data_IF_680727390350
#
_entry.id   IF_680727390350
#
_cell.length_a   1.000
_cell.length_b   1.000
_cell.length_c   1.000
_cell.angle_alpha   90.00
_cell.angle_beta   90.00
_cell.angle_gamma   90.00
#
_symmetry.space_group_name_H-M   'P 1'
#
loop_
_entity.id
_entity.type
_entity.pdbx_description
1 polymer ?
#
# COMPACT_ATOMS: atom_id res chain seq x y z
N UNK A 1 -23.96 -2.40 4.88
CA UNK A 1 -22.99 -1.38 4.16
C UNK A 1 -21.65 -2.56 3.75
N UNK A 2 -21.84 -2.53 2.25
CA UNK A 2 -20.63 -3.23 1.07
C UNK A 2 -19.51 -3.49 1.69
N UNK A 3 -18.60 -4.24 2.38
CA UNK A 3 -17.16 -4.49 2.17
C UNK A 3 -16.07 -4.13 0.88
N UNK A 4 -15.02 -3.50 1.13
CA UNK A 4 -13.99 -3.32 0.26
C UNK A 4 -14.11 -3.93 -1.17
N UNK A 5 -13.96 -5.41 -0.99
CA UNK A 5 -13.79 -6.19 -2.01
C UNK A 5 -15.20 -6.78 -2.39
N UNK A 6 -16.02 -6.85 -1.25
CA UNK A 6 -17.46 -7.10 -1.79
C UNK A 6 -17.99 -6.22 -3.37
N UNK A 7 -17.87 -4.36 -2.93
CA UNK A 7 -17.70 -3.45 -3.31
C UNK A 7 -17.33 -3.56 -4.65
N UNK A 8 -16.15 -3.80 -4.77
CA UNK A 8 -15.10 -3.52 -5.92
C UNK A 8 -14.59 -5.11 -6.71
N UNK A 9 -15.51 -6.06 -6.35
CA UNK A 9 -15.51 -7.28 -6.60
C UNK A 9 -14.75 -7.65 -8.46
N UNK A 10 -15.64 -7.28 -9.01
CA UNK A 10 -15.59 -6.98 -10.53
C UNK A 10 -14.38 -6.34 -11.01
N UNK A 11 -13.55 -5.58 -10.34
CA UNK A 11 -11.98 -5.13 -10.87
C UNK A 11 -10.79 -5.73 -9.70
N UNK A 12 -11.64 -6.55 -9.13
CA UNK A 12 -10.99 -7.47 -8.20
C UNK A 12 -10.35 -9.04 -8.83
N UNK A 13 -8.92 -9.40 -8.49
CA UNK A 13 -9.10 -11.15 -8.56
C UNK A 13 -9.87 -11.72 -8.03
N UNK A 14 -10.54 -11.74 -7.69
CA UNK A 14 -12.00 -12.40 -7.06
C UNK A 14 -12.31 -13.45 -7.98
N UNK A 15 -12.75 -14.85 -7.32
CA UNK A 15 -13.49 -15.76 -7.99
C UNK A 15 -14.25 -16.30 -7.20
N UNK A 16 -14.87 -18.00 -6.94
CA UNK A 16 -16.18 -18.17 -6.19
C UNK A 16 -15.13 -18.73 -4.66
N UNK A 17 -13.88 -19.33 -5.06
CA UNK A 17 -13.13 -19.50 -4.27
C UNK A 17 -12.15 -18.71 -3.28
N UNK A 18 -12.28 -17.17 -3.73
CA UNK A 18 -11.82 -16.31 -2.78
C UNK A 18 -12.50 -16.13 -1.95
N UNK A 19 -12.16 -16.00 -0.45
CA UNK A 19 -12.48 -15.67 0.55
C UNK A 19 -12.69 -14.55 0.98
N UNK A 20 -13.65 -13.83 1.18
CA UNK A 20 -13.90 -12.30 1.13
C UNK A 20 -14.46 -12.00 2.63
N UNK A 21 -13.80 -11.02 3.22
CA UNK A 21 -13.97 -10.98 4.77
C UNK A 21 -13.42 -9.30 4.85
N UNK A 22 -13.40 -8.96 5.87
CA UNK A 22 -13.25 -7.44 6.52
C UNK A 22 -13.52 -7.15 7.63
N UNK A 23 -12.06 -6.14 8.05
CA UNK A 23 -11.85 -5.55 9.39
C UNK A 23 -12.22 -4.02 9.36
N UNK A 24 -13.32 -3.62 8.49
CA UNK A 24 -13.47 -2.69 8.16
C UNK A 24 -12.39 -1.75 7.17
N UNK A 25 -11.54 -2.38 6.28
CA UNK A 25 -10.79 -1.38 5.46
C UNK A 25 -11.41 -0.64 4.20
N UNK A 26 -11.04 -0.09 4.24
CA UNK A 26 -11.81 1.26 2.73
C UNK A 26 -12.94 1.93 3.30
N UNK A 27 -13.67 2.72 2.41
CA UNK A 27 -14.31 3.70 2.87
C UNK A 27 -14.29 4.81 3.70
N UNK A 28 -12.94 5.19 3.84
CA UNK A 28 -12.19 6.17 4.23
C UNK A 28 -12.79 7.56 4.20
N UNK A 29 -12.57 8.51 5.63
CA UNK A 29 -13.22 9.71 4.98
C UNK A 29 -12.76 10.80 3.67
N UNK A 30 -13.44 11.34 2.81
CA UNK A 30 -12.86 12.21 2.02
C UNK A 30 -13.07 13.58 2.44
N UNK A 31 -12.60 14.39 3.03
CA UNK A 31 -12.42 15.24 3.69
C UNK A 31 -12.13 16.80 3.05
N UNK A 32 -13.16 17.52 2.45
CA UNK A 32 -12.98 19.02 2.00
C UNK A 32 -12.25 19.74 2.71
N UNK A 33 -11.73 20.55 2.48
CA UNK A 33 -10.58 21.81 3.29
C UNK A 33 -11.45 22.62 3.65
N UNK A 34 -11.83 23.46 4.24
CA UNK A 34 -12.04 24.65 4.56
C UNK A 34 -11.26 25.95 4.67
N UNK A 35 -9.96 25.77 4.47
CA UNK A 35 -9.19 27.00 4.81
C UNK A 35 -7.84 26.69 4.24
N UNK A 36 -7.22 25.30 4.18
CA UNK A 36 -6.08 25.36 3.45
C UNK A 36 -6.07 25.46 1.73
N UNK A 37 -7.41 25.36 0.88
CA UNK A 37 -7.55 25.72 -0.26
C UNK A 37 -7.12 26.79 -1.14
N UNK A 38 -7.72 28.16 0.16
CA UNK A 38 -7.75 29.29 -0.39
C UNK A 38 -6.00 29.79 -0.05
N UNK A 39 -5.30 29.34 0.96
CA UNK A 39 -3.32 29.12 1.14
C UNK A 39 -3.01 29.35 -0.46
N UNK A 40 -3.54 27.67 -1.03
CA UNK A 40 -2.75 27.07 -2.20
C UNK A 40 -3.26 27.68 -3.10
N UNK A 41 -4.19 28.30 -3.04
CA UNK A 41 -4.76 28.88 -4.68
C UNK A 41 -5.45 28.13 -5.64
N UNK A 42 -6.17 27.24 -5.12
CA UNK A 42 -6.85 25.97 -5.79
C UNK A 42 -8.70 26.14 -5.33
N UNK A 43 -9.87 25.55 -6.20
CA UNK A 43 -10.88 25.83 -6.22
C UNK A 43 -11.19 25.04 -4.95
N UNK A 44 -10.81 23.85 -4.64
CA UNK A 44 -10.80 22.62 -3.86
C UNK A 44 -9.73 21.64 -3.35
N UNK A 45 -10.06 21.50 -1.83
CA UNK A 45 -9.05 20.33 -2.44
C UNK A 45 -9.58 19.28 -1.13
N UNK A 46 -8.88 18.73 -1.44
CA UNK A 46 -9.98 17.20 -0.30
C UNK A 46 -8.85 16.26 0.21
N UNK A 47 -9.14 15.71 1.76
CA UNK A 47 -7.82 14.65 2.01
C UNK A 47 -8.73 13.07 2.26
N UNK A 48 -7.83 12.18 1.82
CA UNK A 48 -8.74 10.89 2.19
C UNK A 48 -7.71 10.37 2.59
N UNK A 49 -8.21 10.27 4.24
CA UNK A 49 -8.15 9.86 5.17
C UNK A 49 -7.43 8.55 5.64
N UNK A 50 -6.95 7.91 5.08
CA UNK A 50 -6.31 6.78 5.09
C UNK A 50 -5.77 5.81 6.53
N UNK A 51 -5.70 7.05 7.05
CA UNK A 51 -5.29 6.71 8.80
C UNK A 51 -6.83 5.99 9.50
N UNK A 52 -7.83 6.54 8.61
CA UNK A 52 -9.32 5.78 9.38
C UNK A 52 -9.25 4.19 9.63
N UNK A 53 -8.02 3.65 8.37
CA UNK A 53 -8.34 1.77 8.13
C UNK A 53 -8.28 1.46 9.31
N UNK A 54 -8.17 -0.08 9.62
CA UNK A 54 -8.73 -0.84 10.55
C UNK A 54 -7.15 -0.73 11.20
N UNK A 55 -5.79 -1.00 10.77
CA UNK A 55 -4.27 -0.84 11.13
C UNK A 55 -3.45 -0.08 11.24
N UNK A 56 -4.56 1.55 10.94
CA UNK A 56 -4.08 3.25 10.37
C UNK A 56 -3.10 3.31 9.49
N UNK A 57 -3.64 2.64 8.60
CA UNK A 57 -2.96 2.97 7.35
C UNK A 57 -3.79 2.21 5.89
N UNK A 58 -3.47 2.99 4.48
CA UNK A 58 -3.72 2.38 3.06
C UNK A 58 -3.12 0.80 3.13
N UNK A 59 -2.26 0.51 3.70
CA UNK A 59 -1.81 -0.66 3.61
C UNK A 59 -2.66 -2.06 3.82
N UNK A 60 -3.52 -1.74 4.66
CA UNK A 60 -5.07 -2.51 4.50
C UNK A 60 -5.98 -2.71 3.72
N UNK A 61 -6.13 -2.05 2.76
CA UNK A 61 -6.62 -2.14 1.13
C UNK A 61 -6.21 -2.91 0.61
N UNK A 62 -4.77 -3.41 0.51
CA UNK A 62 -3.67 -4.28 -0.17
C UNK A 62 -3.74 -5.60 0.77
N UNK A 63 -3.63 -5.00 1.85
CA UNK A 63 -3.48 -6.33 2.94
C UNK A 63 -4.37 -7.30 2.75
N UNK A 64 -6.05 -7.09 2.77
CA UNK A 64 -7.20 -7.74 3.03
C UNK A 64 -7.23 -8.42 1.55
N UNK A 65 -7.00 -7.78 0.36
CA UNK A 65 -6.91 -8.52 -0.74
C UNK A 65 -5.69 -10.02 -1.09
N UNK A 66 -4.00 -9.54 -0.45
CA UNK A 66 -3.03 -10.59 -0.31
C UNK A 66 -3.73 -11.50 0.51
N UNK A 67 -4.13 -11.17 1.74
CA UNK A 67 -4.61 -12.39 2.56
C UNK A 67 -5.85 -13.06 1.87
N UNK A 68 -6.81 -12.76 1.39
CA UNK A 68 -7.84 -13.36 0.94
C UNK A 68 -7.18 -14.25 -0.35
N UNK A 69 -6.29 -13.81 -1.09
CA UNK A 69 -5.36 -14.78 -1.84
C UNK A 69 -4.82 -15.66 -1.28
N UNK A 70 -3.81 -15.27 -0.25
CA UNK A 70 -3.44 -16.32 0.46
C UNK A 70 -4.19 -17.35 0.80
N UNK A 71 -5.49 -17.37 1.62
CA UNK A 71 -5.88 -18.05 1.69
C UNK A 71 -6.92 -18.85 0.53
N UNK A 72 -7.19 -18.24 -0.02
CA UNK A 72 -7.41 -19.42 -1.54
C UNK A 72 -6.26 -20.02 -1.76
N UNK A 73 -4.95 -20.05 -1.74
CA UNK A 73 -4.38 -20.70 -2.34
C UNK A 73 -4.04 -21.62 -1.13
N UNK A 74 -4.57 -21.55 -0.12
CA UNK A 74 -4.37 -22.69 1.22
C UNK A 74 -2.99 -22.78 1.82
N UNK A 75 -2.01 -21.20 1.31
CA UNK A 75 -1.29 -20.80 2.87
C UNK A 75 -1.93 -20.80 4.01
N UNK A 76 -1.01 -20.98 5.10
CA UNK A 76 -1.29 -21.27 6.80
C UNK A 76 -0.46 -20.03 7.34
N UNK A 77 0.59 -19.36 6.58
CA UNK A 77 1.20 -18.37 7.19
C UNK A 77 1.39 -17.50 5.84
N UNK A 78 1.44 -16.13 6.46
CA UNK A 78 1.99 -14.68 5.71
C UNK A 78 3.84 -14.53 6.49
N UNK A 79 4.20 -13.67 5.47
CA UNK A 79 5.54 -13.38 5.77
C UNK A 79 5.92 -12.14 5.04
N UNK A 80 6.32 -11.21 5.51
CA UNK A 80 7.25 -9.79 5.22
C UNK A 80 8.38 -9.45 5.87
N UNK A 81 9.19 -8.37 5.26
CA UNK A 81 9.98 -7.84 5.59
C UNK A 81 9.73 -6.33 5.55
N UNK A 82 9.34 -5.89 6.79
CA UNK A 82 8.72 -4.29 7.39
C UNK A 82 8.82 -4.00 8.75
N UNK A 83 9.05 -2.79 8.77
CA UNK A 83 9.22 -2.18 10.14
C UNK A 83 8.35 -1.09 10.90
N UNK A 84 6.96 -1.18 9.83
CA UNK A 84 5.74 -0.50 9.90
C UNK A 84 4.58 -0.81 9.59
N UNK A 85 3.92 0.36 8.88
CA UNK A 85 2.64 0.15 8.30
C UNK A 85 2.37 -1.29 7.46
N UNK A 86 3.42 -1.73 7.00
CA UNK A 86 3.10 -3.60 6.15
C UNK A 86 3.03 -4.48 7.52
N UNK A 87 4.08 -4.55 8.44
CA UNK A 87 3.69 -5.56 9.43
C UNK A 87 2.75 -5.46 9.88
N UNK A 88 2.01 -4.08 10.34
CA UNK A 88 1.17 -3.77 11.08
C UNK A 88 -0.04 -4.59 10.86
N UNK A 89 -0.34 -4.08 9.50
CA UNK A 89 -1.37 -4.71 8.96
C UNK A 89 -1.38 -6.13 8.00
N UNK A 90 -0.26 -6.42 8.03
CA UNK A 90 -0.22 -8.02 7.68
C UNK A 90 -0.29 -8.65 9.36
N UNK A 91 0.11 -8.28 10.07
CA UNK A 91 -0.23 -9.01 11.52
C UNK A 91 -2.06 -9.12 12.11
N UNK A 92 -2.04 -7.92 11.54
CA UNK A 92 -3.87 -7.80 12.43
C UNK A 92 -4.47 -8.50 10.81
N UNK A 93 -4.00 -8.40 9.74
CA UNK A 93 -5.09 -9.41 8.94
C UNK A 93 -4.82 -11.28 9.04
N UNK A 94 -3.59 -11.06 9.23
CA UNK A 94 -3.10 -12.25 9.89
C UNK A 94 -3.48 -12.90 10.88
N UNK A 95 -3.54 -12.90 11.92
CA UNK A 95 -4.45 -13.07 12.96
C UNK A 95 -5.82 -12.69 12.92
N UNK A 96 -6.83 -12.27 12.43
CA UNK A 96 -8.21 -12.09 12.32
C UNK A 96 -8.39 -13.24 11.33
N UNK A 97 -7.47 -13.71 10.38
CA UNK A 97 -7.33 -14.62 9.71
C UNK A 97 -7.36 -16.11 10.15
N UNK A 98 -6.54 -16.02 11.36
CA UNK A 98 -6.19 -17.65 11.64
C UNK A 98 -4.73 -17.99 10.97
N UNK A 99 -4.05 -17.01 10.55
CA UNK A 99 -2.74 -17.78 9.84
C UNK A 99 -1.53 -17.03 10.44
N UNK A 100 -0.41 -17.72 10.65
CA UNK A 100 0.73 -17.43 11.16
C UNK A 100 1.32 -16.39 10.74
N UNK A 101 1.19 -15.07 11.34
CA UNK A 101 2.08 -14.02 10.71
C UNK A 101 3.94 -13.75 10.62
N UNK A 102 4.65 -13.93 9.83
CA UNK A 102 5.86 -13.57 10.47
C UNK A 102 6.63 -12.38 9.65
N UNK A 103 7.22 -11.60 10.66
CA UNK A 103 7.81 -10.32 10.19
C UNK A 103 9.33 -10.32 10.21
N UNK A 104 10.07 -10.25 9.01
CA UNK A 104 11.61 -10.26 9.32
C UNK A 104 11.62 -8.56 9.87
N UNK A 105 13.05 -8.69 10.47
CA UNK A 105 13.41 -6.92 10.54
C UNK A 105 14.67 -7.11 10.50
N UNK A 106 15.76 -6.55 10.22
CA UNK A 106 17.18 -5.71 10.84
C UNK A 106 17.58 -6.01 12.17
N UNK A 107 18.31 -6.64 12.82
CA UNK A 107 18.56 -6.40 14.02
C UNK A 107 19.51 -5.06 14.20
N UNK A 108 19.23 -4.78 15.81
CA UNK A 108 19.55 -3.02 16.30
C UNK A 108 19.03 -2.04 15.57
N UNK A 109 18.14 -1.84 14.49
CA UNK A 109 17.88 -0.45 13.67
C UNK A 109 16.45 -0.22 14.27
N UNK A 110 15.30 -0.79 14.75
CA UNK A 110 13.78 -0.69 15.03
C UNK A 110 13.43 -0.22 16.34
N UNK A 111 13.20 0.76 16.47
CA UNK A 111 12.44 1.13 18.31
C UNK A 111 11.01 0.32 18.13
N UNK A 112 11.09 -0.38 19.89
CA UNK A 112 9.96 -1.14 19.63
C UNK A 112 8.72 -0.27 19.51
N UNK A 113 8.52 1.10 20.16
CA UNK A 113 7.14 1.37 19.84
C UNK A 113 6.33 1.43 18.25
N UNK A 114 7.53 0.81 17.21
CA UNK A 114 7.44 0.98 15.37
C UNK A 114 6.51 -0.72 15.67
N UNK A 115 6.73 -1.55 16.25
CA UNK A 115 6.43 -2.80 15.92
C UNK A 115 5.44 -3.31 16.99
N UNK A 116 5.11 -2.22 17.99
CA UNK A 116 3.95 -2.76 18.93
C UNK A 116 2.40 -3.15 18.56
N UNK A 117 2.28 -2.62 17.26
CA UNK A 117 0.94 -2.61 16.16
C UNK A 117 1.27 -5.13 16.41
N UNK A 118 2.45 -4.82 15.44
CA UNK A 118 2.59 -5.96 15.40
C UNK A 118 2.96 -7.39 16.13
N UNK A 119 3.75 -6.69 17.45
CA UNK A 119 3.18 -7.63 18.65
C UNK A 119 2.15 -7.84 19.08
N UNK A 120 1.32 -6.55 19.24
CA UNK A 120 -0.03 -6.41 19.77
C UNK A 120 -1.06 -7.61 19.27
N UNK A 121 -0.96 -7.98 17.94
CA UNK A 121 -1.69 -8.78 16.84
C UNK A 121 -1.39 -9.69 17.12
N UNK A 122 0.35 -10.24 17.39
CA UNK A 122 0.89 -12.21 18.24
C UNK A 122 1.65 -12.31 16.67
N UNK A 123 2.45 -11.59 15.81
CA UNK A 123 3.07 -12.10 14.56
C UNK A 123 4.81 -12.45 15.29
N UNK A 124 4.84 -13.07 15.07
CA UNK A 124 6.35 -13.69 14.88
C UNK A 124 7.24 -13.07 14.74
N UNK A 125 8.19 -11.91 15.18
CA UNK A 125 9.57 -10.70 14.69
C UNK A 125 10.24 -11.63 14.46
N UNK A 126 10.89 -11.84 13.60
CA UNK A 126 12.26 -12.75 13.88
C UNK A 126 13.34 -11.52 13.09
N UNK A 127 14.32 -11.25 14.25
CA UNK A 127 15.26 -10.34 14.01
C UNK A 127 16.39 -11.24 13.41
N UNK A 128 16.88 -10.46 11.86
CA UNK A 128 18.25 -10.87 10.67
C UNK A 128 19.01 -9.69 11.43
N UNK A 129 20.77 -10.52 11.30
CA UNK A 129 21.74 -9.88 11.16
C UNK A 129 22.16 -9.45 10.15
N UNK A 130 21.63 -8.00 9.70
CA UNK A 130 21.64 -7.53 8.05
C UNK A 130 20.42 -6.39 7.30
N UNK A 131 20.57 -6.10 6.52
CA UNK A 131 19.66 -4.93 6.40
C UNK A 131 18.24 -4.84 5.86
N UNK A 132 17.79 -4.13 5.37
CA UNK A 132 16.12 -4.47 4.74
C UNK A 132 16.26 -5.21 3.63
N UNK A 133 17.26 -5.03 2.79
CA UNK A 133 17.24 -5.76 1.45
C UNK A 133 17.59 -6.62 1.37
N UNK A 134 18.22 -7.26 2.23
CA UNK A 134 18.82 -8.54 2.99
C UNK A 134 17.58 -9.20 3.67
N UNK A 135 16.71 -8.35 4.30
CA UNK A 135 15.63 -9.24 4.85
C UNK A 135 14.31 -9.65 3.53
N UNK A 136 14.29 -8.47 2.93
CA UNK A 136 13.17 -8.63 1.64
C UNK A 136 13.82 -9.48 0.63
N UNK A 137 14.72 -10.22 0.59
CA UNK A 137 15.54 -11.40 -0.26
C UNK A 137 15.57 -12.48 0.55
N UNK A 138 15.26 -12.36 1.81
CA UNK A 138 15.18 -13.81 2.82
C UNK A 138 13.49 -14.32 2.63
N UNK A 139 12.91 -13.38 2.67
CA UNK A 139 11.44 -13.60 2.76
C UNK A 139 10.96 -14.09 1.67
N UNK A 140 11.31 -13.30 -0.12
CA UNK A 140 11.63 -13.61 -1.24
C UNK A 140 11.78 -15.30 -1.42
N UNK A 141 12.42 -15.73 -1.05
CA UNK A 141 13.13 -16.99 -0.83
C UNK A 141 12.82 -17.86 0.20
N UNK A 142 12.67 -17.35 1.14
CA UNK A 142 11.50 -18.28 2.21
C UNK A 142 9.81 -18.81 0.82
N UNK A 143 9.41 -17.72 0.41
CA UNK A 143 8.37 -18.11 0.21
C UNK A 143 8.39 -18.44 -1.00
N UNK A 144 9.25 -18.62 -1.77
CA UNK A 144 9.09 -19.02 -3.14
C UNK A 144 9.61 -21.26 -2.99
N UNK A 145 10.50 -21.24 -1.75
CA UNK A 145 10.52 -22.55 -1.42
C UNK A 145 9.28 -23.39 -0.62
N UNK A 146 8.42 -22.56 0.06
CA UNK A 146 7.67 -23.04 0.87
C UNK A 146 5.95 -22.61 0.74
N UNK A 147 5.57 -23.65 -0.20
CA UNK A 147 4.33 -23.17 -0.77
C UNK A 147 2.94 -22.65 0.79
N UNK A 148 3.20 -23.16 1.58
CA UNK A 148 2.50 -23.10 2.28
C UNK A 148 2.35 -21.23 3.30
N UNK A 149 3.58 -20.72 2.85
CA UNK A 149 3.64 -19.15 3.03
C UNK A 149 3.60 -18.34 1.96
N UNK A 150 2.83 -17.42 2.44
CA UNK A 150 2.88 -16.48 1.47
C UNK A 150 3.74 -15.04 1.78
N UNK A 151 4.02 -14.79 0.69
CA UNK A 151 4.85 -13.00 0.61
C UNK A 151 3.87 -12.13 0.58
N UNK A 152 3.83 -11.26 1.68
CA UNK A 152 2.75 -10.21 1.31
C UNK A 152 3.12 -8.40 1.57
N UNK A 153 4.78 -8.31 1.40
CA UNK A 153 5.26 -7.38 0.40
C UNK A 153 4.58 -6.41 -0.53
N UNK A 154 4.80 -5.40 -1.05
CA UNK A 154 4.44 -4.45 -1.79
C UNK A 154 4.71 -5.26 -3.31
N UNK A 155 5.89 -6.52 -3.56
CA UNK A 155 6.10 -6.81 -5.01
C UNK A 155 4.71 -7.78 -4.73
N UNK A 156 4.13 -8.42 -4.09
CA UNK A 156 2.71 -8.88 -4.38
C UNK A 156 1.74 -8.09 -5.67
N UNK A 157 1.73 -8.84 -6.49
CA UNK A 157 0.05 -7.62 -7.21
C UNK A 157 -1.14 -7.74 -6.40
N UNK A 158 -1.76 -8.48 -5.49
CA UNK A 158 -2.58 -8.29 -5.10
C UNK A 158 -2.37 -7.50 -3.99
N UNK A 159 -1.44 -6.92 -3.55
CA UNK A 159 -1.40 -5.20 -2.73
C UNK A 159 -1.93 -4.28 -3.54
N UNK A 160 -1.51 -4.15 -4.90
CA UNK A 160 -1.48 -3.18 -5.65
C UNK A 160 -3.32 -3.04 -5.97
N UNK A 161 -3.83 -4.61 -6.17
CA UNK A 161 -5.29 -4.43 -6.84
C UNK A 161 -5.90 -3.87 -5.95
N UNK A 162 -5.97 -4.27 -4.37
CA UNK A 162 -6.71 -4.09 -3.05
C UNK A 162 -6.45 -2.39 -3.29
N UNK A 163 -5.10 -2.09 -3.09
CA UNK A 163 -4.87 -0.53 -2.98
C UNK A 163 -5.69 0.25 -4.06
N UNK A 164 -5.35 0.10 -5.27
CA UNK A 164 -6.22 0.83 -6.48
C UNK A 164 -7.50 0.95 -5.83
N UNK A 165 -8.08 0.52 -5.39
CA UNK A 165 -9.81 0.80 -4.33
C UNK A 165 -9.71 2.14 -4.18
N UNK A 166 -8.83 2.66 -3.85
CA UNK A 166 -8.89 4.19 -2.87
C UNK A 166 -8.84 4.94 -4.00
N UNK A 167 -9.09 4.89 -5.46
CA UNK A 167 -9.20 5.58 -6.47
C UNK A 167 -10.78 5.33 -6.84
N UNK A 168 -11.06 4.13 -6.61
CA UNK A 168 -12.38 4.30 -7.26
C UNK A 168 -13.42 4.81 -6.28
N UNK A 169 -12.66 4.76 -4.55
CA UNK A 169 -13.95 5.68 -3.82
C UNK A 169 -13.82 7.05 -3.94
N UNK A 170 -12.78 7.99 -4.34
CA UNK A 170 -12.79 9.09 -4.43
C UNK A 170 -13.52 9.33 -5.71
N UNK A 171 -13.75 8.76 -7.16
CA UNK A 171 -14.58 8.95 -7.60
C UNK A 171 -16.27 8.65 -7.33
N UNK A 172 -16.02 7.25 -6.74
CA UNK A 172 -17.30 7.43 -6.16
C UNK A 172 -18.23 8.42 -5.63
N UNK A 173 -17.43 8.82 -4.59
CA UNK A 173 -17.52 9.88 -3.64
C UNK A 173 -17.97 11.38 -4.42
N UNK A 174 -16.90 11.57 -4.88
CA UNK A 174 -17.09 13.00 -5.82
C UNK A 174 -17.93 13.06 -6.73
N UNK A 175 -18.09 12.19 -7.91
CA UNK A 175 -18.83 11.76 -8.81
C UNK A 175 -18.15 12.14 -10.29
N UNK A 176 -16.29 12.20 -9.78
CA UNK A 176 -15.49 12.85 -10.88
C UNK A 176 -14.06 12.52 -10.23
N UNK A 177 -12.92 12.37 -11.47
CA UNK A 177 -12.12 12.26 -10.95
C UNK A 177 -11.23 13.70 -10.39
N UNK A 178 -10.65 13.74 -9.42
CA UNK A 178 -10.07 15.42 -9.47
C UNK A 178 -8.88 15.31 -10.31
N UNK A 179 -8.24 17.03 -10.70
CA UNK A 179 -7.50 17.16 -11.91
C UNK A 179 -5.90 16.85 -10.94
N UNK A 180 -5.57 16.91 -9.87
CA UNK A 180 -4.59 16.36 -9.63
C UNK A 180 -4.36 15.80 -8.39
N UNK A 181 -4.04 14.73 -7.69
CA UNK A 181 -3.64 13.67 -7.11
C UNK A 181 -2.30 13.88 -6.65
N UNK A 182 -2.22 14.09 -5.10
CA UNK A 182 -0.90 14.64 -4.42
C UNK A 182 -0.93 13.19 -3.84
N UNK A 183 0.21 12.18 -4.00
CA UNK A 183 0.78 11.04 -3.07
C UNK A 183 2.07 11.01 -2.41
N UNK A 184 2.61 10.76 -1.47
CA UNK A 184 4.01 10.52 -1.28
C UNK A 184 4.24 9.21 -1.70
N UNK A 185 5.54 8.58 -2.13
CA UNK A 185 5.79 7.75 -2.82
C UNK A 185 7.44 7.39 -2.03
N UNK A 186 7.19 6.63 -1.42
CA UNK A 186 8.06 5.80 -0.60
C UNK A 186 8.30 4.33 -1.97
N UNK A 187 7.95 3.30 -1.61
CA UNK A 187 8.49 1.71 -2.40
C UNK A 187 7.28 1.90 -3.90
N UNK A 188 6.59 3.40 -4.19
CA UNK A 188 6.41 3.43 -5.68
C UNK A 188 4.52 2.58 -5.81
N UNK A 189 4.19 1.31 -5.00
CA UNK A 189 3.24 0.65 -5.48
C UNK A 189 2.17 2.06 -5.09
N UNK A 190 1.89 2.50 -3.83
CA UNK A 190 0.71 3.51 -3.99
C UNK A 190 0.30 4.27 -4.99
N UNK A 191 1.17 4.74 -5.85
CA UNK A 191 0.66 5.96 -7.10
C UNK A 191 0.38 4.90 -7.97
N UNK A 192 1.32 3.47 -8.09
CA UNK A 192 1.16 2.78 -9.03
C UNK A 192 -0.31 2.22 -9.22
N UNK A 193 -0.43 2.24 -7.88
CA UNK A 193 -2.18 1.44 -7.68
C UNK A 193 -3.29 2.58 -7.93
N UNK A 194 -2.76 3.68 -7.53
CA UNK A 194 -4.28 4.86 -8.13
C UNK A 194 -4.08 5.07 -9.90
N UNK A 195 -3.08 5.21 -10.11
CA UNK A 195 -3.26 5.04 -11.27
C UNK A 195 -3.84 4.30 -12.03
N UNK A 196 -3.75 3.03 -11.64
CA UNK A 196 -4.12 1.54 -12.16
C UNK A 196 -6.24 1.91 -11.84
N UNK A 197 -6.44 2.39 -10.81
CA UNK A 197 -7.67 2.36 -10.36
C UNK A 197 -8.24 3.69 -11.07
N UNK A 198 -7.71 4.86 -11.53
CA UNK A 198 -8.49 6.05 -12.37
C UNK A 198 -8.40 5.40 -14.15
N UNK A 199 -7.67 4.72 -14.58
CA UNK A 199 -7.57 4.10 -15.55
C UNK A 199 -9.02 3.18 -15.71
N UNK A 200 -9.26 2.45 -15.24
CA UNK A 200 -10.38 1.35 -15.02
C UNK A 200 -11.67 2.20 -15.10
N UNK A 201 -11.30 3.65 -14.11
CA UNK A 201 -13.03 4.62 -14.20
C UNK A 201 -12.78 5.18 -15.40
N UNK A 202 -11.37 5.58 -16.02
CA UNK A 202 -11.66 6.17 -17.22
C UNK A 202 -12.14 5.67 -18.61
N UNK A 203 -11.95 4.24 -18.23
CA UNK A 203 -11.98 3.01 -19.57
C UNK A 203 -13.41 2.97 -19.21
N UNK A 204 -14.41 2.71 -18.50
CA UNK A 204 -15.51 3.08 -18.37
C UNK A 204 -16.62 3.97 -18.50
N UNK A 205 -16.08 5.71 -18.95
CA UNK A 205 -16.34 6.62 -19.29
C UNK A 205 -17.08 7.44 -18.16
N UNK A 206 -16.50 6.48 -16.74
CA UNK A 206 -17.29 7.27 -15.04
C UNK A 206 -16.43 8.33 -14.63
N UNK A 207 -15.15 8.74 -15.53
CA UNK A 207 -14.40 9.74 -15.08
C UNK A 207 -13.37 10.13 -15.86
N UNK A 208 -12.99 11.52 -15.82
CA UNK A 208 -11.48 11.36 -16.61
C UNK A 208 -10.23 11.07 -15.74
N UNK A 209 -8.88 11.17 -16.09
CA UNK A 209 -7.69 11.12 -15.78
C UNK A 209 -7.43 11.86 -14.66
N UNK A 210 -7.05 11.98 -13.68
CA UNK A 210 -6.05 13.15 -12.59
C UNK A 210 -4.72 12.92 -13.46
N UNK A 211 -3.89 14.05 -13.29
CA UNK A 211 -2.33 14.28 -13.08
C UNK A 211 -1.98 13.55 -11.82
N UNK A 212 -1.02 12.52 -11.89
CA UNK A 212 -0.37 12.21 -10.74
C UNK A 212 0.36 12.68 -10.01
N UNK A 213 0.53 13.24 -8.78
CA UNK A 213 1.80 14.29 -8.59
C UNK A 213 2.27 13.86 -7.01
N UNK A 214 3.53 12.82 -7.20
CA UNK A 214 4.09 12.16 -6.91
C UNK A 214 4.84 13.04 -5.42
N UNK A 215 5.38 12.62 -4.48
CA UNK A 215 6.36 13.42 -3.29
C UNK A 215 7.24 12.56 -2.77
N UNK A 216 8.55 12.65 -3.18
CA UNK A 216 9.48 11.50 -2.28
C UNK A 216 10.35 12.73 -1.38
N UNK A 217 11.03 12.72 0.38
CA UNK A 217 11.99 13.42 0.96
C UNK A 217 13.29 13.25 0.43
N UNK A 218 13.99 14.64 0.79
CA UNK A 218 14.57 15.40 -0.36
C UNK A 218 16.30 14.12 -0.31
N UNK A 219 15.86 13.63 0.97
CA UNK A 219 17.33 12.42 1.02
C UNK A 219 17.34 10.85 0.65
N UNK A 220 16.05 10.91 0.59
CA UNK A 220 15.42 9.41 0.09
C UNK A 220 14.22 9.68 -1.38
N UNK A 221 14.83 10.45 -2.00
CA UNK A 221 14.32 10.90 -3.63
C UNK A 221 14.76 9.56 -4.83
N UNK A 222 15.12 8.70 -5.05
CA UNK A 222 15.45 8.32 -5.53
C UNK A 222 14.75 8.55 -7.43
N UNK A 223 13.36 8.82 -7.66
CA UNK A 223 13.18 8.35 -8.92
C UNK A 223 13.18 9.96 -9.33
N UNK A 224 13.39 11.18 -8.13
CA UNK A 224 13.39 12.71 -8.50
C UNK A 224 14.68 12.50 -9.11
N UNK A 225 16.08 11.92 -8.38
CA UNK A 225 17.06 11.98 -8.94
C UNK A 225 17.82 10.80 -9.83
N UNK A 226 17.07 9.95 -10.45
CA UNK A 226 16.81 8.94 -11.49
C UNK A 226 18.06 8.12 -10.92
N UNK A 227 18.39 7.94 -9.85
CA UNK A 227 19.70 7.14 -9.31
C UNK A 227 19.08 6.35 -7.74
N UNK A 228 19.74 5.20 -7.67
CA UNK A 228 19.62 3.89 -6.29
C UNK A 228 20.27 5.21 -5.08
N UNK A 229 19.81 5.65 -4.09
CA UNK A 229 19.95 6.04 -3.05
C UNK A 229 20.22 5.22 -1.91
N UNK A 230 21.79 4.36 -1.77
CA UNK A 230 22.08 3.44 -1.05
C UNK A 230 22.20 3.67 0.28
N UNK A 231 22.21 4.45 1.70
CA UNK A 231 21.59 5.14 2.58
C UNK A 231 20.20 6.21 2.25
N UNK A 232 19.45 5.74 2.40
CA UNK A 232 17.87 7.30 2.53
C UNK A 232 17.98 7.61 3.83
N UNK A 233 17.68 8.61 4.18
CA UNK A 233 17.83 9.48 5.48
C UNK A 233 16.19 10.08 4.87
N UNK A 234 15.43 10.42 6.56
CA UNK A 234 14.62 11.33 6.82
C UNK A 234 13.65 11.30 7.90
N UNK A 235 13.13 11.80 8.50
CA UNK A 235 12.36 11.64 9.55
C UNK A 235 10.99 11.02 9.06
N UNK A 236 10.47 11.21 7.55
CA UNK A 236 9.36 10.56 7.16
C UNK A 236 9.63 8.84 7.02
N UNK A 237 9.94 8.72 8.03
CA UNK A 237 10.74 6.98 7.88
C UNK A 237 9.57 6.10 7.50
N UNK A 238 8.20 6.04 6.51
CA UNK A 238 7.15 5.76 5.82
C UNK A 238 7.84 5.70 4.29
N UNK A 239 8.64 6.67 4.01
CA UNK A 239 8.80 6.77 2.93
C UNK A 239 10.91 6.93 2.24
N UNK A 240 11.20 6.81 3.45
CA UNK A 240 12.50 6.72 3.78
C UNK A 240 13.25 5.22 2.87
N UNK A 241 13.05 5.29 1.30
CA UNK A 241 13.35 4.04 0.60
C UNK A 241 14.13 4.98 -0.34
N UNK A 242 15.19 4.26 -0.65
CA UNK A 242 16.55 4.13 -1.57
C UNK A 242 16.36 3.82 -2.75
N UNK A 243 15.51 2.61 -2.86
CA UNK A 243 15.05 2.26 -3.91
C UNK A 243 13.92 1.37 -4.43
N UNK A 244 13.10 1.97 -5.09
CA UNK A 244 11.32 1.55 -5.12
C UNK A 244 11.38 0.62 -5.32
N UNK A 245 10.32 -0.81 -5.34
CA UNK A 245 10.77 -1.99 -5.98
C UNK A 245 9.44 -2.02 -6.89
N UNK A 246 8.40 -0.66 -7.43
CA UNK A 246 7.64 -0.24 -8.05
C UNK A 246 8.33 0.78 -9.25
N UNK A 247 9.44 1.38 -9.22
CA UNK A 247 10.19 2.16 -9.73
C UNK A 247 9.44 2.30 -11.31
N UNK A 248 9.43 1.48 -11.70
CA UNK A 248 9.20 1.89 -13.29
C UNK A 248 7.64 1.79 -13.99
N UNK A 249 6.70 1.10 -13.00
CA UNK A 249 5.62 1.32 -12.78
C UNK A 249 5.18 2.59 -12.25
N UNK A 250 5.81 3.55 -11.30
CA UNK A 250 5.74 5.01 -11.27
C UNK A 250 5.97 5.87 -11.96
N UNK A 251 6.97 5.46 -12.92
CA UNK A 251 7.31 6.63 -14.30
C UNK A 251 6.65 6.43 -15.25
N UNK A 252 6.06 5.26 -15.20
CA UNK A 252 4.94 4.85 -15.95
C UNK A 252 3.53 5.94 -16.04
N UNK A 253 3.05 5.82 -14.61
CA UNK A 253 1.72 6.62 -14.21
C UNK A 253 2.01 8.12 -14.43
N UNK A 254 3.72 8.43 -14.06
CA UNK A 254 3.91 10.04 -14.19
C UNK A 254 3.88 10.23 -15.75
N UNK A 255 4.52 9.48 -16.71
CA UNK A 255 4.82 9.96 -17.86
C UNK A 255 2.80 9.65 -18.50
N UNK A 256 2.66 8.77 -18.39
CA UNK A 256 0.96 8.41 -18.77
C UNK A 256 -0.65 9.28 -17.94
N UNK A 257 -0.21 10.13 -17.61
CA UNK A 257 -0.85 10.92 -16.32
C UNK A 257 -0.42 12.26 -16.70
N UNK A 258 0.73 12.78 -17.28
CA UNK A 258 1.35 13.88 -17.49
C UNK A 258 1.94 14.58 -16.50
N UNK A 259 1.47 13.56 -15.03
CA UNK A 259 1.98 14.03 -13.83
C UNK A 259 3.64 14.75 -13.48
N UNK A 260 3.89 14.53 -12.48
CA UNK A 260 5.42 15.09 -11.88
C UNK A 260 5.66 14.49 -10.21
N UNK A 261 6.83 14.36 -10.18
CA UNK A 261 7.60 13.49 -8.97
C UNK A 261 8.78 14.65 -8.44
#
# INVERSE_FOLDING_TARGET
MMHLLEKYKQFLPINDNTPIFSLGEGNTPLVKSNNIYKEIGCKELYFKLEGCNPSGSFKDRGMVMAVSKAIEKGSKKIICASTGNTSASASAFGSYCGLETIVLIPEGKIAIGKLSQAVAYGAKIVSINGNFDQALNLVKEISAQQEDIELVNSINPNRIHGQKTAAFEIVDELGYAPDEVFIPVGNAGNITAYWDGFKIYNDLNTSNLPKMIGFQAKNSAPIVNKKIIENPETVATAIRIGNPASWEFAEKALHESSGKI
#
